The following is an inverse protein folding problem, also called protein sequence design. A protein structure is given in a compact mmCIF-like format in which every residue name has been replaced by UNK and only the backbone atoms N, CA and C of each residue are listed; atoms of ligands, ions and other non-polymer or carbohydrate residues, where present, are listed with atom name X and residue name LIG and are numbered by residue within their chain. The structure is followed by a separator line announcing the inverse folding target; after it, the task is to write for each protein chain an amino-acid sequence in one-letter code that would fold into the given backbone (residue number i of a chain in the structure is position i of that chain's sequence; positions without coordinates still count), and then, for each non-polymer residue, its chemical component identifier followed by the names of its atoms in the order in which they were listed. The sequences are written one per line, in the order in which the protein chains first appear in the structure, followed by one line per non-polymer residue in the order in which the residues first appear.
data_IF_508367364040
#
_entry.id   IF_508367364040
#
_cell.length_a   1.000
_cell.length_b   1.000
_cell.length_c   1.000
_cell.angle_alpha   90.00
_cell.angle_beta   90.00
_cell.angle_gamma   90.00
#
_symmetry.space_group_name_H-M   'P 1'
#
loop_
_entity.id
_entity.type
_entity.pdbx_description
1 polymer ?
#
# COMPACT_ATOMS: atom_id res chain seq x y z
N UNK A 1 -21.72 14.72 -23.84
CA UNK A 1 -20.42 13.95 -23.14
C UNK A 1 -20.79 12.27 -21.91
N UNK A 2 -19.95 11.53 -22.49
CA UNK A 2 -20.03 10.18 -22.08
C UNK A 2 -20.42 10.12 -20.01
N UNK A 3 -21.57 9.48 -19.56
CA UNK A 3 -21.54 9.75 -18.54
C UNK A 3 -20.62 8.21 -17.73
N UNK A 4 -19.77 9.07 -16.72
CA UNK A 4 -19.12 8.59 -16.01
C UNK A 4 -19.37 7.62 -15.19
N UNK A 5 -20.84 7.99 -14.61
CA UNK A 5 -21.59 7.76 -13.47
C UNK A 5 -21.80 6.26 -13.95
N UNK A 6 -22.28 5.95 -15.11
CA UNK A 6 -22.84 4.92 -15.89
C UNK A 6 -21.19 3.96 -16.18
N UNK A 7 -20.49 4.69 -16.54
CA UNK A 7 -19.24 3.82 -17.01
C UNK A 7 -18.88 3.30 -15.44
N UNK A 8 -18.78 3.62 -14.32
CA UNK A 8 -19.01 3.27 -13.36
C UNK A 8 -19.44 2.64 -12.27
N UNK A 9 -20.82 2.90 -12.77
CA UNK A 9 -22.07 1.31 -12.39
C UNK A 9 -21.52 0.13 -13.01
N UNK A 10 -21.76 0.43 -14.27
CA UNK A 10 -21.07 -0.90 -15.25
C UNK A 10 -20.01 -1.85 -14.48
N UNK A 11 -18.84 -0.83 -14.38
CA UNK A 11 -17.50 -1.45 -13.87
C UNK A 11 -17.40 -2.13 -12.50
N UNK A 12 -17.95 -1.23 -11.76
CA UNK A 12 -18.60 -2.15 -10.34
C UNK A 12 -19.51 -3.65 -10.13
N UNK A 13 -20.70 -3.60 -11.48
CA UNK A 13 -21.20 -4.96 -11.79
C UNK A 13 -20.26 -5.89 -11.43
N UNK A 14 -19.33 -6.06 -12.07
CA UNK A 14 -18.55 -6.92 -12.00
C UNK A 14 -17.79 -7.65 -10.82
N UNK A 15 -18.23 -8.20 -10.32
CA UNK A 15 -16.79 -8.82 -8.97
C UNK A 15 -15.61 -8.99 -9.40
N UNK A 16 -14.72 -8.41 -9.52
CA UNK A 16 -13.41 -8.42 -9.93
C UNK A 16 -12.77 -8.22 -8.46
N UNK A 17 -12.90 -9.08 -7.36
CA UNK A 17 -12.35 -9.71 -6.41
C UNK A 17 -11.22 -10.56 -6.83
N UNK A 18 -9.89 -10.07 -5.73
CA UNK A 18 -9.02 -10.58 -5.58
C UNK A 18 -8.51 -11.11 -4.37
N UNK A 19 -8.47 -12.56 -4.27
CA UNK A 19 -8.48 -13.03 -3.14
C UNK A 19 -7.43 -14.43 -3.03
N UNK A 20 -5.90 -14.30 -2.91
CA UNK A 20 -5.47 -15.12 -3.33
C UNK A 20 -5.35 -16.18 -2.13
N UNK A 21 -6.09 -15.95 -1.22
CA UNK A 21 -5.78 -16.85 0.16
C UNK A 21 -7.03 -18.27 -0.32
N UNK A 22 -8.25 -17.74 -0.90
CA UNK A 22 -9.07 -18.67 -1.65
C UNK A 22 -8.59 -19.37 -3.06
N UNK A 23 -7.88 -18.26 -3.68
CA UNK A 23 -7.50 -18.88 -5.05
C UNK A 23 -8.06 -18.22 -6.24
N UNK A 24 -9.08 -16.90 -5.67
CA UNK A 24 -9.68 -16.43 -6.55
C UNK A 24 -9.36 -15.01 -7.17
N UNK A 25 -9.72 -15.04 -8.71
CA UNK A 25 -8.67 -14.09 -9.89
C UNK A 25 -9.63 -12.69 -10.20
N UNK A 26 -9.44 -11.81 -10.31
CA UNK A 26 -10.74 -10.65 -10.74
C UNK A 26 -11.29 -11.96 -12.20
N UNK A 27 -12.50 -11.48 -12.63
CA UNK A 27 -13.35 -12.03 -13.60
C UNK A 27 -12.62 -11.58 -15.03
N UNK A 28 -12.52 -12.34 -15.89
CA UNK A 28 -12.43 -11.96 -17.27
C UNK A 28 -13.61 -10.81 -18.16
N UNK A 29 -14.81 -11.11 -17.62
CA UNK A 29 -15.50 -10.34 -17.95
C UNK A 29 -15.51 -8.61 -17.80
N UNK A 30 -14.90 -7.89 -16.56
CA UNK A 30 -14.60 -6.53 -16.71
C UNK A 30 -13.35 -6.08 -18.00
N UNK A 31 -12.18 -6.90 -18.24
CA UNK A 31 -11.43 -7.45 -18.76
C UNK A 31 -12.00 -6.91 -20.43
N UNK A 32 -13.44 -7.68 -20.40
CA UNK A 32 -14.06 -7.46 -21.91
C UNK A 32 -14.64 -6.58 -22.19
N UNK A 33 -15.51 -6.15 -21.26
CA UNK A 33 -15.70 -4.67 -21.03
C UNK A 33 -15.28 -3.61 -21.35
N UNK A 34 -14.20 -3.22 -20.85
CA UNK A 34 -13.24 -2.35 -21.16
C UNK A 34 -12.63 -2.18 -22.46
N UNK A 35 -12.25 -3.52 -22.92
CA UNK A 35 -11.75 -3.87 -24.39
C UNK A 35 -12.81 -3.52 -25.22
N UNK A 36 -14.20 -3.75 -25.53
CA UNK A 36 -15.08 -3.86 -26.00
C UNK A 36 -15.32 -1.70 -26.32
N UNK A 37 -15.63 -1.50 -25.06
CA UNK A 37 -15.79 0.17 -24.57
C UNK A 37 -14.78 0.87 -25.47
N UNK A 38 -13.23 1.04 -24.96
CA UNK A 38 -11.77 1.77 -25.77
C UNK A 38 -12.13 1.45 -27.01
N UNK A 39 -12.26 0.04 -27.49
CA UNK A 39 -12.12 -0.36 -29.05
C UNK A 39 -13.77 0.33 -29.95
N UNK A 40 -14.95 0.20 -29.01
CA UNK A 40 -16.08 0.57 -29.73
C UNK A 40 -15.63 2.45 -30.19
N UNK A 41 -14.65 3.35 -29.55
CA UNK A 41 -14.26 4.12 -30.16
C UNK A 41 -13.07 4.71 -31.20
N UNK A 42 -12.74 3.45 -31.26
CA UNK A 42 -11.44 3.56 -32.46
C UNK A 42 -10.15 3.48 -31.57
N UNK A 43 -10.26 3.48 -30.29
CA UNK A 43 -8.69 3.61 -29.74
C UNK A 43 -8.08 2.05 -29.85
N UNK A 44 -7.12 2.18 -29.89
CA UNK A 44 -6.07 0.90 -29.51
C UNK A 44 -5.58 0.39 -28.70
N UNK A 45 -6.40 -1.10 -28.23
CA UNK A 45 -6.50 -1.62 -27.50
C UNK A 45 -5.67 -3.16 -27.35
N UNK A 46 -5.13 -3.25 -26.32
CA UNK A 46 -4.32 -4.69 -25.92
C UNK A 46 -4.78 -5.49 -24.85
N UNK A 47 -4.96 -6.47 -24.64
CA UNK A 47 -5.25 -7.36 -23.48
C UNK A 47 -3.79 -8.29 -23.29
N UNK A 48 -3.24 -7.87 -22.36
CA UNK A 48 -1.98 -8.47 -21.84
C UNK A 48 -2.00 -9.48 -20.96
N UNK A 49 -1.79 -11.07 -20.77
CA UNK A 49 -1.71 -11.70 -19.69
C UNK A 49 -0.60 -12.39 -19.26
N UNK A 50 -0.45 -12.17 -17.85
CA UNK A 50 0.14 -12.62 -16.84
C UNK A 50 -0.48 -13.22 -16.01
N UNK A 51 0.47 -14.89 -15.58
CA UNK A 51 0.28 -15.93 -14.53
C UNK A 51 -1.34 -15.54 -14.26
N UNK A 52 -2.12 -15.51 -15.30
CA UNK A 52 -3.45 -15.83 -15.08
C UNK A 52 -4.19 -14.45 -14.59
N UNK A 53 -3.86 -13.44 -14.72
CA UNK A 53 -4.20 -12.06 -14.39
C UNK A 53 -4.15 -11.49 -15.58
N UNK A 54 -5.28 -10.30 -16.01
CA UNK A 54 -5.13 -9.73 -17.20
C UNK A 54 -5.40 -8.05 -16.85
N UNK A 55 -4.92 -7.25 -17.99
CA UNK A 55 -4.40 -5.64 -17.94
C UNK A 55 -4.98 -5.54 -19.48
N UNK A 56 -5.91 -4.37 -19.38
CA UNK A 56 -5.99 -3.94 -20.62
C UNK A 56 -4.63 -2.97 -20.74
N UNK A 57 -4.14 -2.79 -22.03
CA UNK A 57 -3.59 -1.84 -22.12
C UNK A 57 -3.10 -1.13 -23.59
N UNK A 58 -2.99 0.38 -24.01
CA UNK A 58 -3.44 1.02 -25.42
C UNK A 58 -3.10 2.05 -24.93
N UNK A 59 -2.58 3.07 -26.21
CA UNK A 59 -2.77 4.28 -26.19
C UNK A 59 -3.54 4.75 -27.34
N UNK A 60 -3.51 6.28 -27.02
CA UNK A 60 -3.99 7.29 -28.30
C UNK A 60 -2.86 8.28 -28.27
N UNK A 61 -2.92 8.93 -29.31
CA UNK A 61 -2.27 9.80 -30.14
C UNK A 61 -1.00 9.09 -31.39
N UNK A 62 -0.23 10.09 -31.68
CA UNK A 62 0.79 9.79 -32.04
C UNK A 62 2.68 10.19 -31.71
N UNK A 63 3.59 9.30 -32.44
CA UNK A 63 4.80 9.43 -31.95
C UNK A 63 5.26 9.29 -31.04
N UNK A 64 6.21 9.00 -29.88
CA UNK A 64 7.11 8.65 -28.69
C UNK A 64 6.06 8.80 -27.43
N UNK A 65 5.64 7.70 -26.71
CA UNK A 65 5.04 7.91 -25.46
C UNK A 65 5.61 8.86 -24.37
N UNK A 66 4.77 9.75 -23.98
CA UNK A 66 5.14 10.62 -23.31
C UNK A 66 3.98 10.83 -21.47
N UNK A 67 3.02 10.46 -21.70
CA UNK A 67 2.52 10.10 -20.28
C UNK A 67 1.32 9.15 -20.39
N UNK A 68 1.64 8.48 -19.16
CA UNK A 68 0.34 6.89 -19.30
C UNK A 68 -0.46 7.44 -17.56
N UNK A 69 -1.49 7.15 -18.05
CA UNK A 69 -2.43 6.43 -17.44
C UNK A 69 -2.46 5.24 -16.93
N UNK A 70 -2.92 5.73 -15.36
CA UNK A 70 -2.47 3.80 -14.79
C UNK A 70 -3.83 3.77 -13.86
N UNK A 71 -4.16 2.78 -13.92
CA UNK A 71 -5.35 2.40 -12.47
C UNK A 71 -5.50 1.30 -12.95
N UNK A 72 -6.45 0.84 -11.30
CA UNK A 72 -6.40 -1.01 -11.21
C UNK A 72 -8.21 -1.27 -11.10
N UNK A 73 -8.63 -2.37 -11.74
CA UNK A 73 -9.94 -2.77 -11.23
C UNK A 73 -10.12 -3.76 -10.37
N UNK A 74 -8.93 -4.21 -10.04
CA UNK A 74 -9.33 -5.74 -8.85
C UNK A 74 -9.49 -4.78 -7.41
N UNK A 75 -9.78 -5.39 -7.02
CA UNK A 75 -10.89 -4.93 -5.17
C UNK A 75 -10.39 -6.03 -4.64
N UNK A 76 -10.31 -6.01 -3.02
CA UNK A 76 -10.11 -6.86 -2.21
C UNK A 76 -11.70 -7.53 -1.55
N UNK A 77 -11.85 -8.70 -1.07
CA UNK A 77 -12.61 -9.53 -0.93
C UNK A 77 -13.73 -8.64 -0.06
N UNK A 78 -14.90 -9.01 0.04
CA UNK A 78 -16.14 -8.01 0.85
C UNK A 78 -16.17 -9.35 1.75
N UNK A 79 -17.53 -8.71 2.96
CA UNK A 79 -18.26 -9.65 3.31
C UNK A 79 -19.36 -8.94 3.62
N UNK A 80 -20.47 -9.32 2.65
CA UNK A 80 -21.59 -8.56 2.26
C UNK A 80 -22.79 -8.69 3.13
N UNK A 81 -22.59 -9.42 4.11
CA UNK A 81 -23.53 -9.23 5.59
C UNK A 81 -23.15 -7.97 6.45
N UNK A 82 -22.13 -7.33 6.43
CA UNK A 82 -21.78 -6.15 6.46
C UNK A 82 -22.30 -5.02 6.35
N UNK A 83 -22.36 -4.59 4.93
CA UNK A 83 -22.41 -3.70 4.02
C UNK A 83 -24.12 -3.38 4.10
N UNK A 84 -24.69 -2.31 4.06
CA UNK A 84 -26.06 -1.72 3.93
C UNK A 84 -26.37 -2.02 2.44
N UNK A 85 -26.15 -2.24 1.33
CA UNK A 85 -26.05 -1.89 -0.02
C UNK A 85 -24.84 -3.30 -0.69
N UNK A 86 -25.67 -4.19 -1.34
CA UNK A 86 -25.05 -5.51 -2.36
C UNK A 86 -23.95 -4.93 -2.54
N UNK A 87 -22.45 -4.92 -2.21
CA UNK A 87 -21.32 -4.86 -2.52
C UNK A 87 -20.85 -4.36 -4.31
N UNK A 88 -21.74 -5.37 -5.00
CA UNK A 88 -21.56 -5.51 -6.55
C UNK A 88 -22.65 -4.72 -7.38
N UNK A 89 -23.89 -4.22 -6.63
CA UNK A 89 -24.83 -3.54 -6.76
C UNK A 89 -24.66 -2.45 -6.92
N UNK A 90 -24.17 -1.32 -7.84
CA UNK A 90 -24.18 0.18 -8.00
C UNK A 90 -25.32 0.47 -7.54
N UNK A 91 -25.37 1.40 -6.00
CA UNK A 91 -26.43 1.71 -5.15
C UNK A 91 -26.11 4.02 -5.19
N UNK A 92 -26.93 4.67 -6.22
CA UNK A 92 -26.82 5.88 -5.69
C UNK A 92 -28.02 6.28 -4.61
N UNK A 93 -27.47 6.85 -3.60
CA UNK A 93 -27.57 7.79 -2.29
C UNK A 93 -27.17 8.62 -2.12
N UNK A 94 -28.28 10.07 -1.69
CA UNK A 94 -27.65 11.33 -1.25
C UNK A 94 -26.46 11.69 -2.33
N UNK A 95 -26.13 11.59 -3.28
CA UNK A 95 -25.13 12.26 -4.10
C UNK A 95 -23.99 11.42 -4.14
N UNK A 96 -23.78 9.90 -3.62
CA UNK A 96 -22.96 9.46 -3.91
C UNK A 96 -22.91 7.79 -4.05
N UNK A 97 -21.93 7.08 -4.96
CA UNK A 97 -22.71 6.12 -5.73
C UNK A 97 -21.96 5.01 -4.54
N UNK A 98 -22.44 3.85 -4.25
CA UNK A 98 -21.56 2.78 -3.59
C UNK A 98 -21.69 1.52 -3.94
N UNK A 99 -20.61 0.89 -3.68
CA UNK A 99 -20.31 -0.56 -4.55
C UNK A 99 -18.52 -0.63 -4.09
N UNK A 100 -18.01 -1.88 -3.75
CA UNK A 100 -16.98 -2.14 -4.21
C UNK A 100 -16.13 -1.73 -5.57
N UNK A 101 -15.26 -0.95 -5.05
CA UNK A 101 -13.98 -0.36 -5.95
C UNK A 101 -14.87 0.76 -6.50
N UNK A 102 -15.85 1.35 -5.88
CA UNK A 102 -16.21 2.45 -6.33
C UNK A 102 -15.38 4.16 -5.97
N UNK A 103 -14.37 4.11 -4.89
CA UNK A 103 -13.34 4.41 -4.99
C UNK A 103 -11.91 4.17 -5.21
N UNK A 104 -11.77 2.42 -4.64
CA UNK A 104 -10.38 1.99 -4.90
C UNK A 104 -10.54 0.59 -6.06
N UNK A 105 -10.03 1.25 -7.41
CA UNK A 105 -9.80 1.87 -7.73
C UNK A 105 -10.88 1.93 -9.12
N UNK A 106 -11.92 1.59 -9.62
CA UNK A 106 -12.94 1.81 -10.54
C UNK A 106 -13.22 3.19 -11.01
N UNK A 107 -13.50 4.07 -10.16
CA UNK A 107 -13.48 5.16 -10.16
C UNK A 107 -12.66 6.54 -11.16
N UNK A 108 -11.07 5.60 -10.84
CA UNK A 108 -10.11 6.43 -11.63
C UNK A 108 -10.14 5.47 -13.04
N UNK A 109 -10.40 3.90 -12.85
CA UNK A 109 -10.89 2.84 -14.61
C UNK A 109 -11.89 4.04 -15.59
N UNK A 110 -13.22 4.42 -14.61
CA UNK A 110 -14.06 4.88 -15.50
C UNK A 110 -13.77 6.61 -15.54
N UNK A 111 -13.45 7.13 -14.91
CA UNK A 111 -13.18 8.63 -15.66
C UNK A 111 -11.83 8.56 -16.45
N UNK A 112 -10.95 7.88 -16.72
CA UNK A 112 -9.99 7.17 -17.50
C UNK A 112 -10.28 6.76 -18.76
N UNK A 113 -11.12 5.90 -18.54
CA UNK A 113 -11.98 5.11 -20.06
C UNK A 113 -12.65 6.71 -20.97
N UNK A 114 -13.44 7.25 -20.20
CA UNK A 114 -14.05 8.42 -20.77
C UNK A 114 -12.72 9.64 -21.17
N UNK A 115 -12.04 9.80 -20.30
CA UNK A 115 -10.73 10.77 -21.21
C UNK A 115 -10.13 10.29 -22.31
N UNK A 116 -9.82 9.33 -22.35
CA UNK A 116 -9.15 8.53 -23.36
C UNK A 116 -10.02 8.56 -24.30
N UNK A 117 -11.66 8.53 -24.85
CA UNK A 117 -12.53 8.99 -25.80
C UNK A 117 -12.34 10.16 -26.09
N UNK A 118 -12.13 11.60 -25.27
CA UNK A 118 -12.40 12.80 -25.39
C UNK A 118 -11.12 12.65 -25.90
N UNK A 119 -9.78 12.50 -25.53
CA UNK A 119 -8.21 12.48 -25.85
C UNK A 119 -8.21 11.84 -27.50
N UNK A 120 -9.09 10.53 -27.98
CA UNK A 120 -8.81 10.27 -28.96
C UNK A 120 -9.06 10.73 -30.40
N UNK A 121 -10.34 12.02 -29.64
CA UNK A 121 -10.78 12.88 -31.06
C UNK A 121 -9.80 14.15 -31.26
N UNK A 122 -8.94 14.33 -30.09
CA UNK A 122 -7.91 15.13 -30.64
C UNK A 122 -6.87 14.76 -31.83
N UNK A 123 -6.23 15.59 -32.10
CA UNK A 123 -4.19 15.57 -33.13
C UNK A 123 -3.76 15.33 -31.88
N UNK A 124 -3.37 14.57 -31.08
CA UNK A 124 -1.98 14.40 -30.08
C UNK A 124 -0.43 13.84 -30.89
N UNK A 125 0.18 14.90 -30.65
CA UNK A 125 1.89 14.35 -31.23
C UNK A 125 3.00 13.74 -30.92
N UNK A 126 2.18 13.30 -29.42
CA UNK A 126 2.85 11.97 -28.60
C UNK A 126 1.65 10.77 -28.03
N UNK A 127 2.37 9.94 -27.65
CA UNK A 127 1.43 9.17 -27.37
C UNK A 127 1.02 9.29 -25.83
N UNK A 128 -0.48 8.97 -25.72
CA UNK A 128 -0.54 8.83 -24.23
C UNK A 128 -1.10 7.20 -24.38
N UNK A 129 0.04 6.60 -23.42
CA UNK A 129 -0.40 5.14 -23.04
C UNK A 129 -1.51 4.66 -21.78
N UNK A 130 -2.02 4.01 -21.67
CA UNK A 130 -2.92 3.29 -20.46
C UNK A 130 -3.08 2.70 -19.97
N UNK A 131 -3.05 2.25 -19.07
CA UNK A 131 -3.14 0.17 -18.77
C UNK A 131 -4.28 0.36 -17.44
N UNK A 132 -5.03 -0.74 -17.10
CA UNK A 132 -5.75 -0.98 -16.42
C UNK A 132 -5.64 -2.49 -16.27
N UNK A 133 -5.11 -2.31 -14.66
CA UNK A 133 -4.16 -3.81 -14.05
C UNK A 133 -5.63 -4.42 -13.14
N UNK A 134 -5.02 -6.08 -12.64
CA UNK A 134 -6.11 -6.71 -12.04
C UNK A 134 -5.48 -7.60 -11.10
N UNK A 135 -4.04 -6.79 -10.04
CA UNK A 135 -3.55 -7.61 -9.25
C UNK A 135 -3.27 -6.36 -8.22
N UNK A 136 -3.63 -5.39 -8.47
CA UNK A 136 -2.83 -4.44 -7.24
C UNK A 136 -2.82 -4.52 -6.24
N UNK A 137 -4.05 -5.05 -5.76
CA UNK A 137 -4.11 -5.51 -4.26
C UNK A 137 -3.75 -6.99 -3.59
N UNK A 138 -2.81 -7.33 -4.14
CA UNK A 138 -1.70 -8.31 -4.19
C UNK A 138 -0.95 -8.24 -4.40
N UNK A 139 -0.08 -6.80 -4.79
CA UNK A 139 1.30 -6.22 -4.92
C UNK A 139 1.75 -6.11 -6.77
N UNK A 140 0.51 -6.15 -7.47
CA UNK A 140 0.97 -5.51 -8.37
C UNK A 140 1.91 -6.43 -9.89
N UNK A 141 2.73 -7.51 -9.26
CA UNK A 141 3.62 -7.84 -10.35
C UNK A 141 3.49 -8.60 -11.72
N UNK A 142 2.13 -8.82 -11.64
CA UNK A 142 1.56 -9.36 -12.96
C UNK A 142 0.98 -8.77 -13.88
N UNK A 143 0.54 -7.07 -13.38
CA UNK A 143 -0.22 -5.80 -13.81
C UNK A 143 0.79 -5.07 -14.26
N UNK A 144 1.35 -3.86 -13.26
CA UNK A 144 1.70 -3.09 -13.44
C UNK A 144 3.44 -3.24 -13.41
N UNK A 145 3.89 -4.22 -13.04
CA UNK A 145 5.32 -4.36 -13.35
C UNK A 145 5.55 -5.57 -14.44
N UNK A 146 4.64 -6.45 -15.04
CA UNK A 146 4.33 -6.34 -16.52
C UNK A 146 4.42 -5.71 -17.17
N UNK A 147 3.90 -4.77 -17.41
CA UNK A 147 3.66 -2.98 -18.40
C UNK A 147 4.90 -2.82 -18.46
N UNK A 148 5.42 -2.78 -17.52
CA UNK A 148 6.75 -1.64 -17.32
C UNK A 148 7.72 -2.77 -17.84
N UNK A 149 8.05 -3.78 -17.51
CA UNK A 149 9.16 -4.68 -18.07
C UNK A 149 9.27 -4.82 -19.99
N UNK A 150 7.69 -4.95 -20.10
CA UNK A 150 7.48 -4.25 -21.66
C UNK A 150 7.87 -3.31 -21.99
N UNK A 151 7.43 -2.35 -21.53
CA UNK A 151 8.15 -0.75 -21.79
C UNK A 151 9.56 -0.47 -21.98
N UNK A 152 10.14 -1.38 -20.91
CA UNK A 152 11.65 -1.30 -20.56
C UNK A 152 12.63 -1.69 -21.89
N UNK A 153 11.78 -3.20 -22.05
CA UNK A 153 12.41 -3.97 -23.02
C UNK A 153 12.25 -3.00 -24.82
N UNK A 154 10.66 -2.39 -24.85
CA UNK A 154 10.24 -1.12 -26.00
C UNK A 154 11.02 -0.34 -25.97
N UNK A 155 12.22 0.02 -25.17
CA UNK A 155 12.72 1.47 -24.82
C UNK A 155 11.40 2.46 -25.37
N UNK A 156 9.96 2.17 -24.75
CA UNK A 156 8.77 3.01 -24.60
C UNK A 156 8.76 3.53 -23.69
N UNK A 157 9.42 3.96 -22.30
CA UNK A 157 8.82 4.34 -21.51
C UNK A 157 8.51 5.78 -20.99
N UNK A 158 7.12 6.26 -21.11
CA UNK A 158 6.64 7.36 -20.39
C UNK A 158 7.50 8.44 -19.92
N UNK A 159 7.39 9.68 -20.44
CA UNK A 159 8.32 11.11 -18.77
C UNK A 159 7.04 11.00 -17.48
N UNK A 160 6.18 10.92 -17.78
CA UNK A 160 5.22 11.19 -16.52
C UNK A 160 4.34 10.01 -16.55
N UNK A 161 3.77 9.56 -15.11
CA UNK A 161 2.30 8.72 -14.58
C UNK A 161 1.83 9.34 -13.73
N UNK A 162 0.48 8.94 -14.24
CA UNK A 162 -0.82 9.38 -13.29
C UNK A 162 -1.25 8.31 -13.19
N UNK A 163 -1.49 8.27 -11.90
CA UNK A 163 -2.10 6.48 -11.27
C UNK A 163 -3.11 7.13 -10.44
N UNK A 164 -4.16 6.21 -11.26
CA UNK A 164 -5.67 6.44 -10.11
C UNK A 164 -5.51 6.00 -8.59
N UNK A 165 -4.45 5.12 -7.90
CA UNK A 165 -4.81 4.72 -6.73
C UNK A 165 -4.27 5.96 -6.05
N UNK A 166 -5.40 7.16 -5.98
CA UNK A 166 -5.69 8.42 -5.18
C UNK A 166 -7.09 8.45 -4.93
N UNK A 167 -6.93 9.22 -3.54
CA UNK A 167 -8.40 9.63 -3.34
C UNK A 167 -8.55 11.32 -2.74
N UNK A 168 -9.91 11.71 -2.18
CA UNK A 168 -10.03 12.99 -1.88
C UNK A 168 -9.06 14.20 -2.38
N UNK A 169 -8.89 14.15 -3.67
CA UNK A 169 -8.47 15.32 -4.41
C UNK A 169 -6.96 15.60 -3.67
N UNK A 170 -6.27 14.64 -2.77
CA UNK A 170 -4.81 15.21 -3.08
C UNK A 170 -4.13 14.60 -4.09
N UNK A 171 -2.88 15.71 -4.05
CA UNK A 171 -2.12 15.50 -5.45
C UNK A 171 -1.02 14.36 -4.84
N UNK A 172 -1.34 13.49 -4.88
CA UNK A 172 -0.04 12.07 -3.82
C UNK A 172 1.18 12.56 -4.76
N UNK A 173 2.27 12.94 -4.82
CA UNK A 173 3.40 13.23 -5.32
C UNK A 173 4.55 11.95 -4.39
N UNK A 174 4.30 11.89 -2.75
CA UNK A 174 5.57 11.14 -2.49
C UNK A 174 4.83 9.76 -1.69
N UNK A 175 5.42 8.69 -1.58
CA UNK A 175 4.69 7.48 -1.03
C UNK A 175 6.37 6.99 -0.43
N UNK A 176 6.24 6.10 0.75
CA UNK A 176 7.41 5.38 1.40
C UNK A 176 7.05 4.41 0.53
N UNK A 177 8.35 3.59 0.87
CA UNK A 177 8.69 1.96 0.45
C UNK A 177 7.98 1.30 1.79
N UNK A 178 7.85 0.12 1.33
CA UNK A 178 7.70 -0.71 2.30
C UNK A 178 9.02 -1.73 1.77
N UNK A 179 9.53 -2.26 3.07
CA UNK A 179 10.25 -3.29 3.78
C UNK A 179 9.89 -4.12 5.31
N UNK A 180 10.19 -5.43 4.59
CA UNK A 180 10.02 -6.77 5.78
C UNK A 180 11.20 -6.76 7.09
N UNK A 181 11.76 -6.13 7.84
CA UNK A 181 12.88 -6.41 8.63
C UNK A 181 12.98 -7.72 9.45
N UNK A 182 13.59 -9.06 9.08
CA UNK A 182 13.33 -10.14 9.65
C UNK A 182 14.21 -10.46 10.48
N UNK A 183 14.13 -10.62 11.64
CA UNK A 183 15.03 -11.41 12.96
C UNK A 183 15.17 -12.43 13.07
N UNK A 184 15.81 -13.58 13.15
CA UNK A 184 16.19 -14.50 13.55
C UNK A 184 16.77 -15.22 14.70
N UNK A 185 16.62 -15.48 16.15
CA UNK A 185 16.83 -15.46 16.87
C UNK A 185 17.30 -17.58 17.16
N UNK A 186 18.13 -17.98 17.56
CA UNK A 186 18.18 -19.55 18.39
C UNK A 186 17.39 -19.57 19.51
N UNK A 187 16.33 -20.23 19.57
CA UNK A 187 16.07 -20.95 21.40
C UNK A 187 17.69 -21.36 22.00
N UNK A 188 17.30 -20.59 23.17
CA UNK A 188 18.72 -20.99 24.15
C UNK A 188 17.59 -21.04 25.72
N UNK A 189 18.10 -22.31 26.21
CA UNK A 189 17.14 -22.10 27.88
C UNK A 189 17.89 -22.51 28.62
N UNK A 190 17.86 -21.37 29.99
CA UNK A 190 18.35 -21.95 31.30
C UNK A 190 17.52 -21.58 32.12
N UNK A 191 17.93 -22.15 33.81
CA UNK A 191 16.89 -22.14 34.82
C UNK A 191 17.44 -21.24 35.44
N UNK A 192 16.61 -19.82 35.76
CA UNK A 192 16.76 -19.01 36.73
C UNK A 192 15.50 -18.94 38.05
N UNK A 193 16.08 -18.27 39.32
CA UNK A 193 15.40 -18.50 40.24
C UNK A 193 14.73 -17.10 39.55
N UNK A 194 13.44 -17.12 40.22
CA UNK A 194 12.72 -15.74 40.53
C UNK A 194 11.09 -16.01 40.42
N UNK A 195 10.67 -14.49 40.54
CA UNK A 195 8.76 -14.37 40.77
C UNK A 195 8.59 -14.70 39.44
N UNK A 196 7.21 -15.22 38.86
CA UNK A 196 6.54 -15.59 37.53
C UNK A 196 5.41 -14.22 37.90
N UNK A 197 5.67 -13.81 36.75
CA UNK A 197 4.51 -12.68 36.32
C UNK A 197 3.74 -12.90 34.62
N UNK A 198 3.00 -12.61 34.38
CA UNK A 198 1.86 -12.41 33.64
C UNK A 198 1.40 -11.32 33.18
N UNK A 199 1.28 -10.74 32.47
CA UNK A 199 1.13 -9.37 31.22
C UNK A 199 0.39 -9.40 29.81
N UNK A 200 -0.98 -9.34 29.87
CA UNK A 200 -0.82 -8.84 28.80
C UNK A 200 -1.40 -7.63 28.46
N UNK A 201 -0.98 -6.99 27.04
CA UNK A 201 -0.94 -5.51 26.63
C UNK A 201 -1.88 -5.49 25.54
N UNK A 202 -2.99 -4.64 25.08
CA UNK A 202 -3.56 -4.34 23.92
C UNK A 202 -3.44 -3.09 23.09
N UNK A 203 -3.51 -3.50 21.74
CA UNK A 203 -3.26 -1.86 21.03
C UNK A 203 -4.55 -1.07 21.22
N UNK A 204 -4.05 0.32 21.41
CA UNK A 204 -5.25 1.49 21.29
C UNK A 204 -4.65 2.37 19.84
N UNK A 205 -5.51 3.50 19.48
CA UNK A 205 -4.83 3.89 18.31
C UNK A 205 -6.55 4.94 18.79
N UNK A 206 -5.56 6.28 19.45
CA UNK A 206 -6.54 7.43 19.47
C UNK A 206 -6.84 8.42 18.62
N UNK A 207 -5.72 8.29 17.87
CA UNK A 207 -5.55 9.21 16.66
C UNK A 207 -5.69 8.40 15.38
N UNK A 208 -5.08 7.46 14.63
CA UNK A 208 -5.13 6.76 13.65
C UNK A 208 -6.29 6.13 13.28
N UNK A 209 -6.90 5.42 14.25
CA UNK A 209 -8.28 4.76 14.06
C UNK A 209 -7.94 3.30 13.68
N UNK A 210 -6.90 3.18 12.69
CA UNK A 210 -6.39 1.98 12.21
C UNK A 210 -5.46 1.00 13.09
N UNK A 211 -5.64 -0.31 12.87
CA UNK A 211 -4.76 -1.30 13.23
C UNK A 211 -3.44 -1.53 12.06
N UNK A 212 -3.36 -0.81 11.49
CA UNK A 212 -2.30 -0.36 10.11
C UNK A 212 -1.37 -0.30 10.25
N UNK A 213 -0.26 -0.60 10.14
CA UNK A 213 0.96 0.00 10.15
C UNK A 213 1.78 0.93 9.76
N UNK A 214 0.35 1.39 8.27
CA UNK A 214 0.95 2.78 7.38
C UNK A 214 0.51 3.71 8.35
N UNK A 215 -0.40 3.49 9.15
CA UNK A 215 -1.31 5.08 9.70
C UNK A 215 -0.41 4.85 10.98
N UNK A 216 0.22 3.68 11.94
CA UNK A 216 0.96 3.96 13.30
C UNK A 216 1.59 5.38 13.34
N UNK A 217 1.12 6.04 14.54
CA UNK A 217 1.61 7.11 15.15
C UNK A 217 2.84 6.60 16.14
N UNK A 218 3.89 6.27 15.97
CA UNK A 218 5.15 6.54 17.22
C UNK A 218 4.90 7.61 18.24
N UNK A 219 4.71 6.91 19.70
CA UNK A 219 4.65 7.91 20.60
C UNK A 219 2.90 8.10 21.11
N UNK A 220 2.38 8.18 19.95
CA UNK A 220 1.04 8.64 20.29
C UNK A 220 0.03 7.18 20.27
N UNK A 221 0.21 6.02 19.13
CA UNK A 221 -0.52 4.81 19.52
C UNK A 221 0.51 3.85 20.05
N UNK A 222 -0.30 3.04 20.30
CA UNK A 222 -0.04 2.18 21.73
C UNK A 222 0.05 0.70 20.99
N UNK A 223 1.30 -0.36 20.81
CA UNK A 223 1.66 -1.57 20.35
C UNK A 223 1.79 -2.36 21.41
N UNK A 224 0.98 -3.66 21.38
CA UNK A 224 1.48 -4.09 22.54
C UNK A 224 2.63 -5.05 22.64
N UNK A 225 3.20 -5.27 21.60
CA UNK A 225 4.62 -5.89 21.75
C UNK A 225 5.78 -5.05 22.52
N UNK A 226 5.61 -3.29 21.67
CA UNK A 226 6.83 -2.71 22.05
C UNK A 226 6.24 -2.49 23.63
N UNK A 227 4.64 -2.58 24.25
CA UNK A 227 4.75 -2.50 25.25
C UNK A 227 5.40 -3.41 26.75
N UNK A 228 5.08 -4.64 26.18
CA UNK A 228 5.85 -5.82 26.53
C UNK A 228 6.83 -5.63 26.84
N UNK A 229 7.51 -5.37 25.35
CA UNK A 229 9.59 -5.04 25.50
C UNK A 229 9.93 -4.16 26.51
N UNK A 230 9.15 -3.19 26.83
CA UNK A 230 9.47 -2.17 27.49
C UNK A 230 9.27 -2.46 29.31
N UNK A 231 7.90 -3.72 29.79
CA UNK A 231 8.07 -4.08 30.94
C UNK A 231 9.54 -5.09 31.06
N UNK A 232 9.54 -5.71 30.56
CA UNK A 232 10.48 -7.32 30.36
C UNK A 232 11.96 -6.60 30.65
N UNK A 233 12.00 -5.51 29.95
CA UNK A 233 13.45 -4.87 29.79
C UNK A 233 13.91 -3.62 31.45
N UNK A 234 12.63 -3.10 31.44
CA UNK A 234 12.44 -2.25 32.70
C UNK A 234 12.73 -3.06 34.19
N UNK A 235 12.42 -4.10 34.12
CA UNK A 235 12.45 -5.32 35.23
C UNK A 235 13.54 -6.56 35.12
N UNK A 236 14.23 -5.87 34.05
CA UNK A 236 14.81 -6.95 33.87
C UNK A 236 14.59 -8.83 33.75
N UNK A 237 13.39 -8.60 33.52
CA UNK A 237 12.76 -10.02 33.42
C UNK A 237 13.57 -10.83 32.37
N UNK A 238 13.38 -12.57 33.01
CA UNK A 238 13.61 -13.15 31.57
C UNK A 238 11.80 -13.83 30.91
N UNK A 239 11.86 -14.01 29.45
CA UNK A 239 10.70 -14.49 28.86
C UNK A 239 10.87 -15.88 29.03
N UNK A 240 9.82 -16.65 29.53
CA UNK A 240 9.20 -18.30 29.33
C UNK A 240 8.37 -17.98 28.13
N UNK A 241 7.23 -17.60 28.09
CA UNK A 241 6.88 -17.54 26.61
C UNK A 241 5.76 -16.14 26.34
N UNK A 242 5.28 -16.19 24.93
CA UNK A 242 5.03 -15.00 23.52
C UNK A 242 3.57 -15.77 23.44
N UNK A 243 2.69 -14.84 23.68
CA UNK A 243 1.13 -15.35 22.53
C UNK A 243 0.49 -13.80 22.04
N UNK A 244 0.02 -13.87 20.93
CA UNK A 244 -0.51 -12.83 20.66
C UNK A 244 -1.18 -13.47 18.97
N UNK A 245 -2.01 -12.63 18.60
CA UNK A 245 -2.87 -12.69 17.45
C UNK A 245 -1.98 -12.10 16.40
N UNK A 246 -0.85 -12.83 15.69
CA UNK A 246 0.23 -12.03 15.02
C UNK A 246 -0.59 -12.70 13.56
N UNK A 247 -1.02 -11.88 12.88
CA UNK A 247 -1.86 -12.16 11.76
C UNK A 247 -0.74 -11.96 10.18
N UNK A 248 -0.11 -10.69 9.91
CA UNK A 248 -0.08 -10.21 9.11
C UNK A 248 0.86 -9.09 9.62
N UNK A 249 2.33 -9.02 8.68
CA UNK A 249 3.00 -7.90 8.63
C UNK A 249 2.95 -6.48 8.66
N UNK A 250 1.84 -6.10 7.95
CA UNK A 250 1.30 -5.02 8.05
C UNK A 250 -0.15 -4.84 9.20
N UNK A 251 -0.30 -5.74 9.93
CA UNK A 251 -1.36 -5.48 10.73
C UNK A 251 -0.88 -5.76 12.39
N UNK A 252 -1.18 -4.91 13.01
CA UNK A 252 -0.53 -4.55 14.18
C UNK A 252 -1.64 -5.48 15.33
N UNK A 253 -1.05 -6.76 16.13
CA UNK A 253 -1.67 -7.42 16.59
C UNK A 253 -2.07 -6.91 18.30
N UNK A 254 -3.71 -7.17 17.61
CA UNK A 254 -4.73 -6.61 18.96
C UNK A 254 -4.40 -6.45 20.38
N UNK A 255 -4.25 -8.07 20.80
CA UNK A 255 -3.30 -8.05 22.42
C UNK A 255 -2.26 -9.23 21.94
N UNK A 256 -0.83 -8.79 23.05
CA UNK A 256 0.09 -9.90 23.57
C UNK A 256 -0.06 -10.11 24.87
N UNK A 257 0.19 -11.04 25.03
CA UNK A 257 0.54 -11.57 26.60
C UNK A 257 1.78 -12.27 26.49
N UNK A 258 2.53 -11.93 27.62
CA UNK A 258 3.95 -12.25 27.89
C UNK A 258 3.61 -12.95 29.61
N UNK A 259 4.50 -14.08 29.37
CA UNK A 259 4.67 -14.68 30.53
C UNK A 259 6.70 -14.46 30.96
N UNK A 260 6.31 -14.15 32.03
CA UNK A 260 8.41 -13.74 32.32
C UNK A 260 8.76 -13.99 33.92
N UNK A 261 9.70 -14.41 34.06
CA UNK A 261 10.32 -14.49 35.61
C UNK A 261 11.31 -13.24 35.97
N UNK A 262 11.16 -12.52 36.98
CA UNK A 262 12.13 -11.35 38.17
C UNK A 262 12.63 -12.26 38.48
N UNK A 263 14.12 -11.96 38.37
CA UNK A 263 14.96 -12.59 38.87
C UNK A 263 14.79 -12.17 40.66
N UNK A 264 14.82 -13.24 41.68
CA UNK A 264 14.92 -13.34 42.37
C UNK A 264 15.30 -14.52 43.58
N UNK A 265 16.11 -14.53 45.25
CA UNK A 265 16.82 -15.24 45.14
C UNK A 265 16.60 -16.46 46.10
N UNK A 266 15.24 -16.53 46.62
CA UNK A 266 14.64 -16.89 47.61
C UNK A 266 13.09 -17.59 46.52
N UNK A 267 13.12 -17.34 45.37
CA UNK A 267 12.26 -17.28 44.23
C UNK A 267 12.15 -18.94 43.41
N UNK A 268 11.21 -19.27 42.81
CA UNK A 268 11.19 -20.65 41.99
C UNK A 268 12.23 -20.90 40.73
N UNK A 269 12.56 -22.13 41.01
CA UNK A 269 13.34 -22.56 40.08
C UNK A 269 12.65 -22.66 38.41
N UNK A 270 12.64 -21.53 37.42
CA UNK A 270 12.15 -21.91 36.35
C UNK A 270 12.59 -22.01 35.31
N UNK A 271 12.28 -22.68 34.26
CA UNK A 271 13.16 -22.29 32.79
C UNK A 271 12.60 -21.65 31.97
N UNK A 272 13.59 -20.59 31.70
CA UNK A 272 13.59 -19.91 30.84
C UNK A 272 13.84 -19.52 29.06
N UNK A 273 13.64 -18.74 28.34
CA UNK A 273 14.25 -18.69 26.84
C UNK A 273 14.95 -17.11 27.16
N UNK A 274 16.11 -18.11 26.55
CA UNK A 274 17.33 -17.04 26.72
C UNK A 274 17.09 -16.29 25.26
N UNK A 275 16.93 -16.35 24.33
CA UNK A 275 16.71 -15.93 22.71
C UNK A 275 15.70 -15.45 22.92
N UNK A 276 14.32 -16.19 23.61
CA UNK A 276 13.47 -15.16 23.63
C UNK A 276 13.75 -13.52 24.47
N UNK A 277 14.13 -14.11 25.88
CA UNK A 277 14.21 -12.78 26.05
C UNK A 277 14.94 -11.80 25.80
N UNK A 278 16.63 -11.90 24.59
CA UNK A 278 16.89 -11.31 24.08
C UNK A 278 16.64 -10.64 23.12
N UNK A 279 15.49 -11.21 22.22
CA UNK A 279 14.66 -10.49 21.10
C UNK A 279 13.36 -9.95 22.08
N UNK A 280 12.78 -10.21 22.55
CA UNK A 280 11.51 -9.49 23.33
C UNK A 280 12.17 -8.07 24.18
N UNK A 281 13.62 -8.06 24.65
CA UNK A 281 13.99 -7.06 25.21
C UNK A 281 14.73 -5.70 24.15
N UNK A 282 15.29 -6.62 23.11
CA UNK A 282 15.79 -6.07 22.01
C UNK A 282 14.57 -4.73 21.06
N UNK A 283 13.33 -5.43 21.01
CA UNK A 283 12.02 -4.90 20.41
C UNK A 283 12.24 -3.07 20.82
N UNK A 284 12.07 -2.61 21.89
CA UNK A 284 11.92 -1.17 22.26
C UNK A 284 12.82 -0.73 21.30
N UNK A 285 14.44 -0.78 21.27
CA UNK A 285 15.47 -0.41 21.00
C UNK A 285 14.93 -0.39 19.46
N UNK A 286 14.92 -1.67 18.43
CA UNK A 286 14.80 -1.93 17.31
C UNK A 286 13.28 -1.06 16.63
N UNK A 287 12.93 -0.57 16.98
CA UNK A 287 12.06 0.03 16.87
C UNK A 287 12.06 1.76 16.33
N UNK A 288 13.04 2.06 17.18
CA UNK A 288 13.69 3.41 17.75
C UNK A 288 14.68 3.46 16.13
N UNK A 289 15.62 2.39 15.73
CA UNK A 289 17.05 2.43 14.76
C UNK A 289 16.95 3.55 13.76
N UNK A 290 17.99 4.34 13.78
CA UNK A 290 18.22 5.18 12.90
C UNK A 290 18.03 4.98 11.74
N UNK A 291 17.21 5.16 10.56
CA UNK A 291 17.46 4.88 8.97
C UNK A 291 18.19 5.84 8.73
N UNK A 292 19.06 5.98 7.60
CA UNK A 292 19.09 6.61 6.79
C UNK A 292 18.29 6.62 5.78
N UNK A 293 17.66 8.14 5.73
CA UNK A 293 16.67 8.16 3.99
C UNK A 293 17.46 9.26 2.95
N UNK A 294 17.11 8.65 2.16
CA UNK A 294 16.91 9.51 0.60
C UNK A 294 16.49 10.77 0.92
N UNK A 295 15.32 10.82 0.76
CA UNK A 295 14.12 11.36 1.27
C UNK A 295 13.42 11.81 2.54
N UNK A 296 13.07 12.71 3.25
CA UNK A 296 12.36 13.34 3.77
C UNK A 296 11.00 12.86 3.92
N UNK A 297 10.30 11.85 4.88
CA UNK A 297 9.02 11.85 4.60
C UNK A 297 8.00 12.45 6.13
N UNK A 298 7.08 13.10 5.38
CA UNK A 298 5.94 13.59 6.26
C UNK A 298 5.56 12.92 7.02
N UNK A 299 5.14 11.64 7.18
CA UNK A 299 4.25 10.55 7.66
C UNK A 299 5.61 9.94 9.23
N UNK A 300 7.08 10.87 8.21
CA UNK A 300 8.14 10.14 8.91
C UNK A 300 8.59 8.54 8.98
N UNK A 301 9.39 7.76 9.72
CA UNK A 301 9.73 6.24 9.45
C UNK A 301 8.44 5.96 10.56
N UNK A 302 8.34 4.80 10.05
CA UNK A 302 7.60 3.72 10.69
C UNK A 302 8.16 2.33 10.62
N UNK A 303 8.43 2.00 12.37
CA UNK A 303 8.71 0.47 12.49
C UNK A 303 8.18 -0.20 13.40
N UNK A 304 7.43 -1.31 13.23
CA UNK A 304 6.08 -1.69 13.58
C UNK A 304 6.37 -3.14 14.09
N UNK A 305 6.66 -3.61 14.63
CA UNK A 305 7.09 -5.75 15.45
C UNK A 305 5.73 -5.94 15.09
N UNK A 306 5.46 -6.42 14.43
CA UNK A 306 3.72 -6.94 13.96
C UNK A 306 3.62 -8.61 13.65
N UNK A 307 4.98 -8.97 13.28
CA UNK A 307 4.42 -10.68 13.37
C UNK A 307 5.77 -11.31 13.90
N UNK A 308 5.44 -12.49 14.84
CA UNK A 308 6.26 -13.40 15.54
C UNK A 308 5.23 -14.86 15.53
N UNK A 309 6.71 -15.47 15.22
CA UNK A 309 6.42 -17.05 15.39
C UNK A 309 7.83 -17.70 15.81
N UNK A 310 7.34 -18.72 16.03
CA UNK A 310 8.32 -19.54 17.18
C UNK A 310 8.33 -21.14 16.58
N UNK A 311 9.28 -21.72 16.16
CA UNK A 311 9.47 -22.97 15.96
C UNK A 311 10.18 -23.61 17.05
N UNK A 312 10.66 -25.27 16.81
CA UNK A 312 11.11 -25.92 17.29
C UNK A 312 12.67 -25.06 17.32
N UNK A 313 13.00 -24.54 17.30
CA UNK A 313 14.40 -24.16 16.90
C UNK A 313 15.23 -22.88 16.85
N UNK A 314 14.11 -22.21 16.50
CA UNK A 314 14.26 -20.52 16.45
C UNK A 314 12.69 -19.77 17.00
N UNK A 315 13.14 -18.37 17.23
CA UNK A 315 12.20 -17.41 17.34
C UNK A 315 12.29 -16.24 16.12
N UNK A 316 11.29 -16.26 15.07
CA UNK A 316 11.06 -14.80 14.21
C UNK A 316 10.40 -14.19 14.47
N UNK A 317 10.93 -12.69 14.32
CA UNK A 317 10.44 -11.33 14.19
C UNK A 317 9.93 -10.74 12.99
N UNK A 318 9.26 -10.61 12.65
CA UNK A 318 9.18 -9.56 11.13
C UNK A 318 8.86 -8.18 11.69
N UNK A 319 9.13 -7.20 11.13
CA UNK A 319 9.31 -5.72 11.72
C UNK A 319 8.60 -5.12 10.09
N UNK A 320 7.38 -4.14 9.94
CA UNK A 320 6.87 -3.88 8.96
C UNK A 320 8.03 -2.58 9.03
N UNK A 321 8.59 -1.82 8.01
CA UNK A 321 9.32 -0.39 7.95
C UNK A 321 8.72 0.10 6.49
N UNK A 322 8.58 1.35 6.87
CA UNK A 322 7.94 2.59 5.85
C UNK A 322 9.17 3.56 5.67
N UNK A 323 9.59 3.96 4.89
CA UNK A 323 10.38 4.75 4.57
C UNK A 323 11.17 5.06 3.23
N UNK A 324 11.65 6.41 3.40
CA UNK A 324 12.38 6.75 1.85
C UNK A 324 13.82 6.72 1.57
N UNK A 325 13.76 4.87 1.48
CA UNK A 325 15.24 4.28 1.69
C UNK A 325 15.59 3.27 0.79
N UNK A 326 17.12 2.90 1.44
CA UNK A 326 17.12 1.60 -0.12
C UNK A 326 17.38 0.44 1.12
N UNK A 327 16.90 -0.68 0.44
CA UNK A 327 17.11 -2.32 1.42
C UNK A 327 18.32 -2.21 1.68
N UNK A 328 19.67 -1.91 0.94
CA UNK A 328 20.97 -1.76 1.56
C UNK A 328 21.51 -0.78 2.66
N UNK A 329 20.50 0.23 2.67
CA UNK A 329 21.00 1.54 3.90
C UNK A 329 20.18 0.76 4.91
N UNK A 330 18.91 0.03 5.12
CA UNK A 330 18.16 -0.78 5.78
C UNK A 330 18.95 -1.92 6.46
N UNK A 331 19.19 -2.30 5.69
CA UNK A 331 20.03 -3.55 6.44
C UNK A 331 21.10 -3.06 7.13
N UNK A 332 21.94 -2.38 6.77
CA UNK A 332 23.00 -1.51 7.51
C UNK A 332 22.62 -1.21 8.65
N UNK A 333 22.12 -0.20 9.03
CA UNK A 333 21.24 0.20 9.87
C UNK A 333 20.64 -1.16 11.24
N UNK A 334 19.94 -2.00 10.50
CA UNK A 334 19.21 -2.82 11.63
C UNK A 334 20.48 -3.88 12.02
N UNK A 335 21.51 -4.30 11.03
CA UNK A 335 22.28 -5.01 11.46
C UNK A 335 23.15 -4.44 12.07
N UNK A 336 24.02 -3.36 12.16
CA UNK A 336 24.04 -2.55 13.41
C UNK A 336 24.07 -3.10 14.80
N UNK A 337 22.70 -2.54 15.24
CA UNK A 337 22.13 -2.26 16.36
C UNK A 337 21.61 -3.59 16.54
N UNK A 338 21.03 -5.16 15.87
CA UNK A 338 20.70 -6.26 15.77
C UNK A 338 22.46 -7.01 16.42
N UNK A 339 23.21 -6.79 15.38
CA UNK A 339 24.75 -7.10 16.47
C UNK A 339 25.31 -6.75 17.29
N UNK A 340 24.69 -5.68 17.90
CA UNK A 340 25.20 -5.41 19.32
C UNK A 340 24.47 -6.34 20.15
N UNK A 341 22.51 -5.92 19.93
CA UNK A 341 21.85 -6.71 21.26
C UNK A 341 21.96 -7.86 20.68
N UNK A 342 21.92 -8.83 19.98
CA UNK A 342 21.88 -10.15 19.57
C UNK A 342 22.43 -10.79 18.91
N UNK A 343 23.85 -10.97 19.13
CA UNK A 343 25.19 -11.00 18.44
C UNK A 343 25.02 -12.79 17.51
N UNK A 344 23.98 -13.28 18.09
CA UNK A 344 23.93 -14.51 17.55
C UNK A 344 22.60 -14.70 16.35
N UNK A 345 21.62 -13.22 16.39
CA UNK A 345 20.48 -13.55 15.72
C UNK A 345 20.61 -13.31 13.58
N UNK A 346 20.23 -13.57 13.52
CA UNK A 346 20.14 -13.50 11.60
C UNK A 346 19.52 -12.45 11.31
N UNK A 347 19.68 -11.73 10.03
CA UNK A 347 18.42 -10.61 9.93
C UNK A 347 18.39 -10.67 8.50
N UNK A 348 17.25 -10.24 7.89
CA UNK A 348 17.20 -10.29 6.38
C UNK A 348 16.31 -9.20 5.98
N UNK A 349 16.57 -8.43 4.77
CA UNK A 349 15.47 -7.56 4.46
C UNK A 349 14.57 -7.94 2.89
N UNK A 350 13.18 -8.25 3.46
CA UNK A 350 12.50 -8.15 2.06
C UNK A 350 11.73 -6.91 1.90
N UNK A 351 11.52 -6.59 0.70
CA UNK A 351 10.89 -5.65 0.00
C UNK A 351 10.30 -5.93 -1.53
N UNK A 352 9.42 -5.62 -1.77
CA UNK A 352 8.73 -5.86 -2.98
C UNK A 352 9.38 -5.07 -4.04
N UNK A 353 9.66 -5.22 -5.48
CA UNK A 353 9.91 -4.60 -6.65
C UNK A 353 9.46 -3.05 -6.21
N UNK A 354 10.55 -2.16 -7.24
CA UNK A 354 10.00 -0.79 -7.11
C UNK A 354 11.18 0.14 -6.06
N UNK A 355 10.37 1.31 -6.13
CA UNK A 355 11.00 2.67 -5.35
C UNK A 355 10.13 2.81 -4.35
N UNK A 356 10.68 3.82 -3.96
CA UNK A 356 9.83 4.76 -3.05
C UNK A 356 8.95 6.13 -4.21
N UNK A 357 7.83 6.73 -4.04
CA UNK A 357 7.59 8.02 -4.99
C UNK A 357 8.18 9.22 -4.31
N UNK A 358 9.19 10.21 -4.74
CA UNK A 358 9.03 11.35 -4.63
C UNK A 358 9.25 12.20 -5.71
N UNK A 359 8.38 12.76 -6.33
CA UNK A 359 7.97 13.70 -7.44
C UNK A 359 7.80 14.63 -6.28
N UNK A 360 8.75 16.03 -7.12
CA UNK A 360 9.16 17.19 -6.35
C UNK A 360 7.60 18.02 -6.72
N UNK A 361 7.36 18.43 -5.55
CA UNK A 361 6.33 19.53 -5.37
C UNK A 361 6.13 20.76 -6.39
N UNK A 362 7.63 21.20 -7.06
CA UNK A 362 7.83 22.20 -7.72
C UNK A 362 8.02 20.96 -9.01
N UNK A 363 7.64 20.01 -9.74
CA UNK A 363 7.79 19.37 -10.72
C UNK A 363 7.42 19.86 -11.60
N UNK A 364 6.97 19.45 -13.00
CA UNK A 364 5.76 19.79 -14.35
C UNK A 364 5.05 19.09 -13.84
N UNK A 365 4.85 17.66 -13.55
CA UNK A 365 3.78 17.03 -13.60
C UNK A 365 2.80 17.97 -12.52
N UNK A 366 3.04 18.16 -11.13
CA UNK A 366 2.63 18.47 -10.12
C UNK A 366 2.03 20.36 -10.29
N UNK A 367 2.50 21.10 -11.12
CA UNK A 367 2.62 22.16 -11.09
C UNK A 367 1.31 22.01 -12.64
N UNK A 368 1.15 21.24 -13.45
CA UNK A 368 0.34 21.07 -14.63
C UNK A 368 -1.00 20.73 -13.92
N UNK A 369 -0.80 19.37 -12.70
CA UNK A 369 -2.16 19.28 -12.08
C UNK A 369 -2.81 20.38 -10.84
N UNK A 370 -2.00 21.04 -10.56
CA UNK A 370 -2.47 22.13 -9.77
C UNK A 370 -3.18 23.06 -10.08
N UNK A 371 -2.39 23.66 -11.44
CA UNK A 371 -3.02 24.60 -12.32
C UNK A 371 -4.81 24.34 -12.98
N UNK A 372 -4.36 22.54 -13.32
CA UNK A 372 -5.80 22.57 -13.72
C UNK A 372 -6.85 22.64 -12.70
N UNK A 373 -6.45 22.21 -11.54
CA UNK A 373 -7.58 21.73 -10.02
C UNK A 373 -7.78 23.61 -10.28
N UNK A 374 -7.24 23.98 -9.99
CA UNK A 374 -7.50 25.65 -9.81
C UNK A 374 -7.90 26.23 -10.36
N UNK A 375 -7.81 25.99 -12.06
CA UNK A 375 -8.72 26.70 -13.29
C UNK A 375 -10.21 26.13 -13.23
N UNK A 376 -9.99 25.34 -12.81
CA UNK A 376 -11.80 24.33 -12.76
C UNK A 376 -12.57 24.38 -11.28
N UNK A 377 -11.58 24.91 -10.28
CA UNK A 377 -12.07 25.73 -9.10
C UNK A 377 -12.56 24.67 -8.10
N UNK A 378 -11.32 23.15 -8.45
CA UNK A 378 -11.71 21.60 -7.23
C UNK A 378 -10.61 22.53 -6.29
N UNK A 379 -11.15 21.76 -5.03
CA UNK A 379 -10.65 22.16 -4.20
C UNK A 379 -9.51 20.59 -3.53
N UNK A 380 -8.40 21.40 -3.22
CA UNK A 380 -7.15 19.79 -3.54
C UNK A 380 -6.31 20.33 -1.98
N UNK A 381 -5.17 19.43 -2.12
CA UNK A 381 -3.85 18.86 -1.43
C UNK A 381 -2.82 18.70 -2.01
N UNK A 382 -1.86 18.43 -1.91
CA UNK A 382 -0.83 18.20 -2.36
C UNK A 382 0.17 18.01 -1.20
N UNK A 383 0.20 16.15 -1.15
CA UNK A 383 1.04 15.78 0.02
C UNK A 383 1.52 14.38 -0.48
N UNK A 384 1.67 13.23 0.95
CA UNK A 384 1.92 12.34 1.20
C UNK A 384 0.80 11.33 0.95
N UNK A 385 0.80 10.18 0.18
CA UNK A 385 0.27 8.80 0.19
C UNK A 385 0.51 7.73 1.65
N UNK A 386 0.04 7.58 2.37
CA UNK A 386 0.40 6.66 3.49
C UNK A 386 0.55 5.18 3.15
N UNK A 387 -0.11 4.53 2.37
CA UNK A 387 0.22 3.12 1.12
C UNK A 387 1.06 3.27 0.08
N UNK A 388 1.40 2.02 -0.26
CA UNK A 388 1.57 2.03 -1.62
C UNK A 388 1.15 2.11 -2.25
N UNK A 389 1.26 2.06 -4.09
CA UNK A 389 1.13 1.90 -4.75
C UNK A 389 1.45 1.51 -6.46
N UNK A 390 0.79 0.85 -7.11
CA UNK A 390 1.74 0.23 -8.82
C UNK A 390 2.96 1.75 -9.10
N UNK A 391 2.85 2.75 -9.03
CA UNK A 391 3.39 4.22 -9.09
C UNK A 391 4.88 3.87 -8.68
N UNK A 392 4.90 3.22 -7.82
CA UNK A 392 6.62 2.26 -7.31
C UNK A 392 7.35 1.84 -7.99
N UNK A 393 6.94 1.31 -8.76
CA UNK A 393 7.47 0.47 -10.06
C UNK A 393 8.06 1.41 -11.28
N UNK A 394 7.70 2.30 -11.41
CA UNK A 394 8.13 2.99 -12.27
C UNK A 394 9.35 4.50 -11.76
N UNK A 395 9.44 4.56 -10.52
CA UNK A 395 10.31 5.37 -10.10
C UNK A 395 11.68 5.41 -10.18
N UNK A 396 11.79 3.99 -9.96
CA UNK A 396 13.86 3.66 -10.16
C UNK A 396 14.04 4.01 -11.92
N UNK A 397 13.27 3.99 -12.74
CA UNK A 397 13.57 4.52 -14.09
C UNK A 397 13.59 6.07 -14.48
N UNK A 398 13.33 6.61 -13.70
CA UNK A 398 13.11 8.50 -13.83
C UNK A 398 11.64 9.28 -14.18
N UNK A 399 10.65 8.31 -14.51
CA UNK A 399 9.12 8.28 -14.48
C UNK A 399 8.59 9.17 -13.48
N UNK A 400 8.73 10.70 -13.87
CA UNK A 400 7.41 11.20 -12.78
C UNK A 400 6.42 10.77 -12.42
N UNK A 401 6.13 10.67 -11.07
CA UNK A 401 4.68 9.70 -11.03
C UNK A 401 3.87 11.22 -9.89
N UNK A 402 2.11 10.51 -10.56
CA UNK A 402 1.36 11.27 -9.37
C UNK A 402 0.31 10.78 -9.08
N UNK A 403 0.22 10.15 -7.79
CA UNK A 403 -1.28 9.48 -7.76
C UNK A 403 -2.58 10.60 -7.40
N UNK A 404 -3.82 10.21 -8.28
CA UNK A 404 -4.67 11.44 -7.60
C UNK A 404 -6.16 10.46 -7.95
N UNK A 405 -6.84 10.87 -7.45
CA UNK A 405 -8.57 10.19 -7.18
C UNK A 405 -9.68 10.89 -6.64
N UNK A 406 -10.65 10.49 -7.04
CA UNK A 406 -12.18 11.54 -6.59
C UNK A 406 -12.21 11.49 -5.16
N UNK A 407 -13.42 12.07 -4.30
CA UNK A 407 -13.84 12.25 -2.96
C UNK A 407 -14.48 10.74 -2.90
N UNK A 408 -14.11 10.24 -1.80
CA UNK A 408 -15.22 9.14 -1.22
C UNK A 408 -14.73 8.95 0.26
N UNK A 409 -15.45 7.16 0.32
CA UNK A 409 -14.96 6.84 1.64
C UNK A 409 -15.34 5.96 1.76
N UNK A 410 -14.92 4.82 2.55
CA UNK A 410 -14.76 3.59 3.22
C UNK A 410 -13.90 2.64 2.53
N UNK A 411 -13.11 3.02 1.71
CA UNK A 411 -11.53 2.37 1.20
C UNK A 411 -11.34 0.92 1.78
N UNK A 412 -11.37 -0.40 1.17
CA UNK A 412 -10.91 -1.61 2.22
C UNK A 412 -11.90 -1.78 3.24
N UNK A 413 -12.84 -0.77 3.38
CA UNK A 413 -14.15 -1.34 4.17
C UNK A 413 -15.28 -1.42 3.85
N UNK A 414 -16.93 -1.54 4.86
CA UNK A 414 -17.62 -1.89 4.34
C UNK A 414 -18.41 -0.20 3.66
N UNK A 415 -19.37 -0.36 3.12
CA UNK A 415 -20.07 0.81 2.26
C UNK A 415 -19.29 1.66 1.88
N UNK A 416 -18.07 1.49 1.16
CA UNK A 416 -17.80 2.19 0.48
C UNK A 416 -17.97 2.43 -0.61
N UNK A 417 -17.99 4.26 -1.31
CA UNK A 417 -18.82 4.96 -1.69
C UNK A 417 -17.89 5.78 -2.60
N UNK A 418 -17.96 6.33 -3.70
CA UNK A 418 -17.53 7.76 -4.49
C UNK A 418 -18.67 9.00 -4.26
N UNK A 419 -18.05 9.80 -4.35
CA UNK A 419 -18.87 11.22 -4.34
C UNK A 419 -19.48 11.49 -5.60
N UNK A 420 -20.39 11.56 -6.22
CA UNK A 420 -20.85 11.83 -7.55
C UNK A 420 -20.35 13.17 -8.34
N UNK A 421 -20.03 13.70 -7.74
CA UNK A 421 -19.95 15.62 -8.01
C UNK A 421 -18.30 15.37 -8.48
N UNK A 422 -17.71 14.97 -7.24
CA UNK A 422 -16.25 14.58 -7.59
C UNK A 422 -15.77 13.87 -8.60
N UNK A 423 -16.90 12.58 -8.84
CA UNK A 423 -16.53 11.52 -9.90
C UNK A 423 -16.74 12.45 -11.42
N UNK A 424 -17.23 13.01 -11.41
CA UNK A 424 -18.05 13.57 -12.68
C UNK A 424 -16.98 14.55 -13.63
N UNK A 425 -16.02 15.16 -12.17
CA UNK A 425 -15.24 15.83 -12.47
C UNK A 425 -14.08 15.42 -13.21
N UNK A 426 -14.02 14.19 -12.43
CA UNK A 426 -12.44 13.41 -13.02
C UNK A 426 -11.80 13.58 -14.34
N UNK A 427 -12.55 12.97 -15.37
CA UNK A 427 -12.41 12.97 -16.45
C UNK A 427 -11.86 14.14 -17.28
N UNK A 428 -12.44 15.47 -17.36
CA UNK A 428 -12.05 16.61 -17.29
C UNK A 428 -10.32 16.77 -16.59
N UNK A 429 -10.23 16.58 -15.86
CA UNK A 429 -9.23 16.73 -14.65
C UNK A 429 -7.92 16.17 -15.60
N UNK A 430 -7.79 14.72 -16.04
CA UNK A 430 -7.24 13.80 -16.72
C UNK A 430 -7.03 14.24 -18.08
N UNK A 431 -8.07 14.78 -18.34
CA UNK A 431 -8.08 15.09 -20.05
C UNK A 431 -6.82 16.69 -20.08
N UNK A 432 -7.61 17.42 -19.37
CA UNK A 432 -6.89 18.62 -19.26
C UNK A 432 -5.27 18.59 -18.72
N UNK A 433 -4.81 17.75 -17.69
CA UNK A 433 -3.52 17.55 -17.34
C UNK A 433 -2.84 16.83 -18.18
N UNK A 434 -3.36 15.60 -19.46
CA UNK A 434 -2.82 15.47 -20.17
C UNK A 434 -2.24 16.54 -21.35
N UNK A 435 -3.34 17.09 -22.15
CA UNK A 435 -3.30 18.31 -22.99
C UNK A 435 -2.16 19.48 -22.56
N UNK A 436 -2.47 19.84 -21.16
CA UNK A 436 -0.62 20.36 -20.68
C UNK A 436 0.16 20.00 -20.68
N UNK A 437 1.02 18.71 -20.33
CA UNK A 437 1.67 17.92 -20.19
C UNK A 437 2.02 17.99 -21.55
N UNK A 438 1.20 17.55 -22.85
CA UNK A 438 1.48 17.32 -24.15
C UNK A 438 1.91 18.90 -24.52
N UNK A 439 1.44 20.13 -24.32
CA UNK A 439 2.11 21.50 -24.82
C UNK A 439 3.04 21.94 -24.01
#
# INVERSE_FOLDING_TARGET
MLDVVKVLSDLISFPSVNDPVRGVKPSYDIVKYIYEFLSSYGIEVNVLESNGYYSVFGSVGSGEPYVMLLAHYDVVPVDASRWSYDPFKPTLVNGRLYGRGALDDKSNVAAMMVSLVELSRLRLNRKVLFAFTGDEEVGGEYGALHILNKLVSEASLPKYLINGDGANHVVICRRRKIFEVVIEVPKEFEVVRGRKGIKTFSAYYPVSQHAHAAYFIPSVDSHPLICASILIKELGAYVTSIEGKFLKSNVIPSTVTVEYVVPEALGDEVRVDLGLTKLIKAVSTLVRTPIPVKAFSEFGISITPNTYVSDAYKHTLVLDVRAMTTKELLYQAFNEVVNELIPEAKIYVRTDVGGFVNTPKNSRLVKVFTEVLNNLGVKYSVGEGAGASDSRFFTPYNVEVVDFGAVGGGMHGDDEYVDVESLKTLPKIYSEVVKKLLS
#
